data_IF_916215165793
#
_entry.id   IF_916215165793
#
_cell.length_a   1.000
_cell.length_b   1.000
_cell.length_c   1.000
_cell.angle_alpha   90.00
_cell.angle_beta   90.00
_cell.angle_gamma   90.00
#
_symmetry.space_group_name_H-M   'P 1'
#
loop_
_entity.id
_entity.type
_entity.pdbx_description
1 polymer ?
#
# COMPACT_ATOMS: atom_id res chain seq x y z
N UNK A 1 14.72 20.98 2.08
CA UNK A 1 13.87 20.37 1.66
C UNK A 1 13.71 19.95 0.05
N UNK A 2 14.43 18.81 -0.34
CA UNK A 2 14.12 18.26 -1.92
C UNK A 2 13.39 17.37 -1.95
N UNK A 3 12.03 17.54 -2.86
CA UNK A 3 11.06 16.87 -3.49
C UNK A 3 11.30 15.52 -4.32
N UNK A 4 11.62 14.25 -3.64
CA UNK A 4 12.38 13.88 -4.24
C UNK A 4 11.36 12.39 -4.76
N UNK A 5 11.30 12.17 -6.27
CA UNK A 5 10.59 11.10 -6.49
C UNK A 5 11.21 9.41 -6.04
N UNK A 6 10.52 8.73 -5.83
CA UNK A 6 11.10 7.46 -5.29
C UNK A 6 10.02 6.75 -5.10
N UNK A 7 9.90 5.17 -5.00
CA UNK A 7 9.11 4.20 -4.68
C UNK A 7 9.44 2.94 -4.23
N UNK A 8 8.20 2.14 -3.96
CA UNK A 8 8.52 1.20 -3.04
C UNK A 8 7.78 -0.15 -3.68
N UNK A 9 8.29 -1.30 -3.36
CA UNK A 9 7.96 -2.80 -4.06
C UNK A 9 7.97 -3.76 -3.46
N UNK A 10 6.60 -4.33 -2.68
CA UNK A 10 6.43 -5.42 -1.80
C UNK A 10 5.54 -6.19 -1.83
N UNK A 11 6.16 -7.52 -2.43
CA UNK A 11 5.48 -8.62 -2.82
C UNK A 11 4.80 -9.91 -1.25
N UNK A 12 3.76 -9.86 -1.01
CA UNK A 12 3.04 -10.24 0.07
C UNK A 12 3.36 -11.41 0.26
N UNK A 13 3.50 -11.92 1.37
CA UNK A 13 3.98 -13.90 1.40
C UNK A 13 2.84 -14.30 2.09
N UNK A 14 2.01 -13.90 3.00
CA UNK A 14 1.33 -14.37 4.09
C UNK A 14 -0.14 -13.28 4.06
N UNK A 15 -1.49 -13.92 4.72
CA UNK A 15 -2.38 -13.36 4.52
C UNK A 15 -2.29 -12.21 5.68
N UNK A 16 -1.64 -11.59 6.57
CA UNK A 16 -1.23 -10.56 7.39
C UNK A 16 -0.99 -9.42 7.14
N UNK A 17 -1.62 -8.39 7.76
CA UNK A 17 -1.27 -7.04 7.71
C UNK A 17 0.44 -6.40 7.54
N UNK A 18 0.82 -6.34 6.26
CA UNK A 18 1.98 -5.78 5.94
C UNK A 18 2.25 -4.32 5.73
N UNK A 19 3.29 -4.02 6.40
CA UNK A 19 3.87 -2.54 6.32
C UNK A 19 4.54 -2.27 5.04
N UNK A 20 3.75 -1.64 3.88
CA UNK A 20 4.21 -1.47 2.51
C UNK A 20 5.53 -0.61 2.71
N UNK A 21 5.25 0.61 3.54
CA UNK A 21 5.81 1.98 3.58
C UNK A 21 5.57 2.84 4.54
N UNK A 22 6.86 3.02 5.04
CA UNK A 22 6.87 4.00 6.30
C UNK A 22 7.29 5.46 5.79
N UNK A 23 6.58 6.46 6.11
CA UNK A 23 7.26 7.55 5.77
C UNK A 23 8.68 8.23 6.66
N UNK A 24 9.62 8.55 6.47
CA UNK A 24 10.47 9.11 7.61
C UNK A 24 10.67 10.84 6.94
N UNK A 25 9.60 10.99 6.28
CA UNK A 25 9.14 12.77 6.27
C UNK A 25 7.90 12.74 5.54
N UNK A 26 7.44 13.90 5.32
CA UNK A 26 6.25 14.35 4.40
C UNK A 26 6.52 13.72 3.25
N UNK A 27 5.15 13.14 2.92
CA UNK A 27 5.37 12.10 1.48
C UNK A 27 4.01 11.94 1.15
N UNK A 28 4.18 12.00 -0.53
CA UNK A 28 2.92 12.01 -1.46
C UNK A 28 2.76 10.37 -1.95
N UNK A 29 1.52 9.90 -1.97
CA UNK A 29 1.46 8.46 -2.66
C UNK A 29 1.35 9.24 -4.09
N UNK A 30 1.83 9.58 -5.32
CA UNK A 30 1.04 9.91 -6.40
C UNK A 30 0.55 8.83 -7.38
N UNK A 31 0.89 7.66 -7.10
CA UNK A 31 0.15 6.62 -7.55
C UNK A 31 0.25 5.24 -7.11
N UNK A 32 -0.43 4.25 -7.45
CA UNK A 32 -0.05 2.71 -6.92
C UNK A 32 -0.45 1.50 -7.57
N UNK A 33 -0.17 0.74 -7.28
CA UNK A 33 -1.42 -0.84 -7.65
C UNK A 33 -1.11 -1.77 -6.53
N UNK A 34 -2.02 -2.44 -6.67
CA UNK A 34 -1.63 -3.77 -5.65
C UNK A 34 -2.27 -5.04 -7.08
N UNK A 35 -1.69 -5.95 -7.44
CA UNK A 35 -2.04 -7.00 -8.19
C UNK A 35 -2.07 -8.05 -7.48
N UNK A 36 -2.61 -9.13 -8.86
CA UNK A 36 -2.81 -10.38 -8.13
C UNK A 36 -2.33 -11.56 -8.95
N UNK A 37 -1.14 -11.95 -8.62
CA UNK A 37 -0.06 -12.66 -9.22
C UNK A 37 -0.37 -14.52 -9.18
N UNK A 38 -1.71 -14.53 -9.13
CA UNK A 38 -2.06 -16.22 -9.14
C UNK A 38 -3.19 -16.10 -10.39
N UNK A 39 -3.60 -17.73 -10.12
CA UNK A 39 -4.68 -18.01 -11.09
C UNK A 39 -5.74 -18.07 -10.77
N UNK A 40 -6.28 -17.56 -9.41
CA UNK A 40 -7.35 -17.45 -8.83
C UNK A 40 -7.61 -16.32 -8.23
N UNK A 41 -8.97 -16.09 -7.82
CA UNK A 41 -9.50 -14.28 -7.09
C UNK A 41 -8.84 -14.72 -5.79
N UNK A 42 -8.78 -13.50 -5.08
CA UNK A 42 -8.27 -13.08 -3.69
C UNK A 42 -9.17 -11.55 -3.07
N UNK A 43 -9.65 -11.43 -2.09
CA UNK A 43 -9.56 -10.14 -1.65
C UNK A 43 -8.52 -9.19 -0.88
N UNK A 44 -8.80 -8.14 -1.54
CA UNK A 44 -7.54 -7.57 -0.79
C UNK A 44 -7.98 -6.13 0.01
N UNK A 45 -7.00 -5.43 1.09
CA UNK A 45 -7.33 -4.44 1.84
C UNK A 45 -6.25 -3.68 1.95
N UNK A 46 -5.96 -2.39 1.36
CA UNK A 46 -5.56 -0.89 1.97
C UNK A 46 -5.70 -0.41 2.82
N UNK A 47 -5.05 0.07 3.96
CA UNK A 47 -5.13 0.84 4.87
C UNK A 47 -3.56 1.77 4.98
N UNK A 48 -4.31 3.25 5.34
CA UNK A 48 -3.81 4.16 5.94
C UNK A 48 -3.37 4.18 7.33
N UNK A 49 -1.86 3.73 8.09
CA UNK A 49 -1.62 3.99 9.65
C UNK A 49 -1.52 5.38 9.98
N UNK A 50 -2.28 6.04 10.54
CA UNK A 50 -1.74 7.69 11.22
C UNK A 50 -1.59 7.62 12.33
N UNK A 51 0.18 7.54 12.23
CA UNK A 51 1.30 7.55 13.39
C UNK A 51 0.40 8.74 14.43
N UNK A 52 0.17 9.71 14.52
CA UNK A 52 -0.04 11.26 15.59
C UNK A 52 -1.29 10.36 16.13
N UNK A 53 -2.00 9.70 15.65
CA UNK A 53 -3.57 8.94 16.50
C UNK A 53 -3.24 8.24 16.51
N UNK A 54 -2.06 7.11 16.34
CA UNK A 54 -2.35 5.69 16.67
C UNK A 54 -2.92 4.60 16.29
N UNK A 55 -3.64 4.66 14.72
CA UNK A 55 -4.77 4.00 14.29
C UNK A 55 -4.85 4.66 13.19
N UNK A 56 -5.44 3.23 12.25
CA UNK A 56 -5.77 3.06 10.88
C UNK A 56 -6.68 2.95 10.67
N UNK A 57 -6.83 3.35 9.35
CA UNK A 57 -7.79 3.18 8.48
C UNK A 57 -8.02 3.21 7.17
N UNK A 58 -9.10 2.30 6.22
CA UNK A 58 -8.71 1.45 5.26
C UNK A 58 -9.19 2.46 4.06
N UNK A 59 -8.50 2.38 3.29
CA UNK A 59 -8.58 3.16 2.07
C UNK A 59 -9.67 2.17 0.92
N UNK A 60 -9.43 1.07 1.56
CA UNK A 60 -10.62 0.18 0.24
C UNK A 60 -10.19 -1.32 1.87
N UNK A 61 -11.36 -2.53 1.95
CA UNK A 61 -11.15 -3.20 2.72
C UNK A 61 -12.12 -4.46 2.30
N UNK A 62 -11.84 -6.03 2.21
CA UNK A 62 -11.67 -6.96 1.36
C UNK A 62 -12.61 -6.52 0.30
N UNK A 63 -12.22 -6.30 -1.28
CA UNK A 63 -12.17 -5.84 -2.48
C UNK A 63 -11.93 -6.56 -3.21
N UNK A 64 -12.44 -7.43 -3.76
CA UNK A 64 -12.50 -8.67 -4.98
C UNK A 64 -11.36 -7.69 -5.76
N UNK A 65 -9.98 -8.45 -5.86
CA UNK A 65 -9.05 -8.74 -7.14
C UNK A 65 -9.20 -9.83 -7.92
N UNK A 66 -9.83 -10.14 -8.78
CA UNK A 66 -9.44 -10.79 -9.76
C UNK A 66 -8.22 -11.31 -9.90
N UNK A 67 -7.98 -12.72 -10.82
CA UNK A 67 -6.97 -13.57 -10.82
C UNK A 67 -6.10 -12.78 -12.41
N UNK A 68 -4.96 -12.29 -12.35
CA UNK A 68 -4.41 -11.61 -13.36
C UNK A 68 -4.97 -10.14 -13.42
N UNK A 69 -5.27 -9.25 -12.62
CA UNK A 69 -5.82 -8.08 -12.27
C UNK A 69 -4.67 -7.18 -11.32
N UNK A 70 -5.22 -5.93 -11.27
CA UNK A 70 -4.53 -4.90 -10.49
C UNK A 70 -5.43 -3.91 -9.89
N UNK A 71 -5.30 -3.44 -8.76
CA UNK A 71 -6.50 -2.56 -8.56
C UNK A 71 -5.34 -1.09 -8.33
N UNK A 72 -5.53 0.23 -9.14
CA UNK A 72 -4.88 1.29 -8.61
C UNK A 72 -5.45 2.34 -7.45
N UNK A 73 -4.62 2.40 -7.07
CA UNK A 73 -4.33 3.48 -5.50
C UNK A 73 -4.87 4.87 -5.39
N UNK A 74 -5.24 5.63 -4.59
CA UNK A 74 -5.20 7.14 -4.73
C UNK A 74 -3.99 7.88 -4.44
N UNK A 75 -4.18 9.19 -4.84
CA UNK A 75 -2.86 9.51 -4.08
C UNK A 75 -3.40 9.48 -2.83
N UNK A 76 -2.41 9.75 -1.51
CA UNK A 76 -2.64 9.27 -0.65
C UNK A 76 -1.28 10.52 0.42
N UNK A 77 -1.43 11.40 1.05
CA UNK A 77 -0.81 12.60 2.12
C UNK A 77 -0.28 11.30 3.35
N UNK A 78 1.10 11.36 3.41
CA UNK A 78 1.66 10.83 4.59
C UNK A 78 2.29 11.86 5.26
N UNK A 79 2.20 11.70 6.35
CA UNK A 79 2.96 12.97 7.57
C UNK A 79 3.99 11.67 8.02
N UNK A 80 5.20 12.08 8.14
CA UNK A 80 6.28 11.67 9.28
C UNK A 80 5.99 10.39 9.86
N UNK A 81 6.53 8.93 9.65
CA UNK A 81 5.67 8.00 10.55
C UNK A 81 4.23 7.17 10.17
N UNK A 82 4.00 8.10 9.48
CA UNK A 82 2.86 7.20 8.58
C UNK A 82 2.97 6.07 7.56
N UNK A 83 2.06 5.57 7.93
CA UNK A 83 2.17 3.75 6.86
C UNK A 83 1.25 3.59 5.96
N UNK A 84 1.35 2.57 4.68
CA UNK A 84 0.86 2.93 3.98
C UNK A 84 1.05 0.87 4.07
N UNK A 85 -0.44 0.28 4.32
CA UNK A 85 -0.05 -1.39 4.86
C UNK A 85 -1.62 -1.65 3.90
N UNK A 86 -1.07 -3.47 3.45
CA UNK A 86 -1.45 -4.08 2.51
C UNK A 86 -2.39 -5.30 3.03
N UNK A 87 -2.88 -5.66 2.72
CA UNK A 87 -3.41 -7.25 2.77
C UNK A 87 -3.97 -8.09 2.20
N UNK A 88 -4.42 -9.28 2.04
CA UNK A 88 -4.84 -10.37 1.19
C UNK A 88 -5.25 -11.58 1.77
N UNK A 89 -6.36 -11.85 1.46
CA UNK A 89 -6.99 -13.26 1.88
C UNK A 89 -6.20 -14.61 1.36
N UNK A 90 -5.44 -14.44 0.43
CA UNK A 90 -4.39 -15.39 0.26
C UNK A 90 -3.77 -15.84 1.19
N UNK A 91 -3.72 -16.81 1.60
CA UNK A 91 -2.88 -17.61 2.95
C UNK A 91 -1.15 -17.52 2.58
N UNK A 92 -0.74 -17.68 1.30
CA UNK A 92 0.78 -17.51 0.71
C UNK A 92 0.80 -15.73 0.02
N UNK A 93 0.05 -15.19 0.41
CA UNK A 93 0.20 -13.55 -0.47
C UNK A 93 -0.05 -13.48 -1.62
N UNK A 94 1.21 -13.50 -2.51
CA UNK A 94 0.48 -14.03 -4.07
C UNK A 94 0.44 -12.60 -4.48
N UNK A 95 0.45 -11.77 -3.84
CA UNK A 95 0.28 -10.33 -4.53
C UNK A 95 1.75 -9.05 -4.67
N UNK A 96 1.14 -8.39 -5.20
CA UNK A 96 2.99 -7.62 -5.60
C UNK A 96 1.67 -6.08 -5.56
N UNK A 97 2.35 -5.00 -4.33
CA UNK A 97 2.04 -3.54 -3.93
C UNK A 97 3.09 -2.70 -4.82
N UNK A 98 3.29 -2.05 -5.68
CA UNK A 98 3.91 -0.73 -6.14
C UNK A 98 3.23 0.60 -5.73
N UNK A 99 4.27 1.38 -5.39
CA UNK A 99 3.79 3.09 -4.77
C UNK A 99 4.86 3.56 -5.58
N UNK A 100 4.07 4.59 -5.68
CA UNK A 100 5.15 5.84 -6.89
C UNK A 100 5.25 7.03 -5.75
N UNK A 101 5.81 7.74 -5.11
CA UNK A 101 6.32 8.26 -4.16
C UNK A 101 6.84 9.84 -4.61
N UNK A 102 6.97 10.72 -4.20
CA UNK A 102 7.32 11.83 -3.89
C UNK A 102 7.53 11.98 -2.36
N UNK A 103 8.96 11.98 -2.05
CA UNK A 103 8.98 12.24 -0.58
C UNK A 103 9.78 13.48 -0.33
N UNK A 104 9.91 13.84 0.93
CA UNK A 104 10.35 15.01 1.18
C UNK A 104 9.67 16.32 0.77
N UNK A 105 8.57 16.36 0.96
CA UNK A 105 7.87 17.57 0.55
C UNK A 105 7.98 18.43 0.98
N UNK A 106 8.02 20.15 0.34
CA UNK A 106 8.03 21.14 1.06
C UNK A 106 7.01 21.93 1.61
#
# INVERSE_FOLDING_TARGET
MANNFSDAQVSLTDDTLTDIYTASNKSLVIAGTISNTTTTNMNVSIKKYDDSAAAGKFIFENVLLPKGSAIQLPKIVLQTSDKIQAQTDDASGNCDVHLQLLTDVA
#
